data_IF_709835703970
#
_entry.id   IF_709835703970
#
_cell.length_a   1.000
_cell.length_b   1.000
_cell.length_c   1.000
_cell.angle_alpha   90.00
_cell.angle_beta   90.00
_cell.angle_gamma   90.00
#
_symmetry.space_group_name_H-M   'P 1'
#
loop_
_entity.id
_entity.type
_entity.pdbx_description
1 polymer ?
#
# COMPACT_ATOMS: atom_id res chain seq x y z
N UNK A 1 -18.81 79.93 -13.66
CA UNK A 1 -17.53 80.70 -14.32
C UNK A 1 -16.79 79.70 -14.77
N UNK A 2 -16.52 79.61 -15.87
CA UNK A 2 -14.90 79.15 -16.78
C UNK A 2 -14.48 78.81 -16.16
N UNK A 3 -14.02 77.32 -17.23
CA UNK A 3 -12.95 77.33 -18.27
C UNK A 3 -11.67 76.52 -17.82
N UNK A 4 -11.55 75.72 -18.56
CA UNK A 4 -10.40 75.48 -18.91
C UNK A 4 -9.53 74.09 -19.60
N UNK A 5 -9.76 73.91 -21.17
CA UNK A 5 -9.29 72.74 -21.58
C UNK A 5 -7.78 72.90 -21.33
N UNK A 6 -7.00 71.64 -21.82
CA UNK A 6 -6.03 71.49 -21.51
C UNK A 6 -5.63 69.71 -22.21
N UNK A 7 -5.15 69.87 -23.15
CA UNK A 7 -4.84 68.50 -24.52
C UNK A 7 -3.28 67.77 -24.09
N UNK A 8 -2.94 66.93 -24.51
CA UNK A 8 -1.75 66.79 -24.28
C UNK A 8 -0.93 65.13 -24.06
N UNK A 9 -1.63 64.29 -24.80
CA UNK A 9 -1.04 63.34 -25.75
C UNK A 9 0.84 62.92 -25.20
N UNK A 10 0.65 61.67 -25.24
CA UNK A 10 1.91 60.52 -25.64
C UNK A 10 2.21 59.30 -25.43
N UNK A 11 1.37 58.25 -25.96
CA UNK A 11 1.54 57.07 -26.19
C UNK A 11 3.02 56.56 -25.43
N UNK A 12 3.23 56.01 -24.75
CA UNK A 12 4.56 54.83 -24.28
C UNK A 12 3.99 53.37 -24.18
N UNK A 13 4.36 52.64 -24.94
CA UNK A 13 3.91 51.05 -25.32
C UNK A 13 4.63 50.48 -23.93
N UNK A 14 3.23 49.54 -23.03
CA UNK A 14 3.92 49.17 -21.96
C UNK A 14 4.32 47.40 -22.52
N UNK A 15 5.71 47.37 -22.51
CA UNK A 15 5.96 45.17 -22.93
C UNK A 15 4.63 44.99 -22.23
N UNK A 16 4.39 43.90 -22.95
CA UNK A 16 4.01 42.47 -21.64
C UNK A 16 4.67 41.76 -21.45
N UNK A 17 5.29 42.20 -19.95
CA UNK A 17 6.21 40.86 -19.01
C UNK A 17 5.75 39.29 -19.22
N UNK A 18 6.30 38.92 -19.89
CA UNK A 18 5.69 37.30 -20.40
C UNK A 18 6.06 36.41 -18.75
N UNK A 19 5.02 37.03 -17.93
CA UNK A 19 5.26 35.30 -16.73
C UNK A 19 5.23 34.28 -17.10
N UNK A 20 6.58 33.95 -16.78
CA UNK A 20 7.20 32.57 -16.42
C UNK A 20 6.23 31.96 -15.87
N UNK A 21 5.51 31.09 -16.17
CA UNK A 21 4.65 29.26 -15.99
C UNK A 21 5.95 28.98 -15.23
N UNK A 22 6.29 28.88 -13.85
CA UNK A 22 7.12 27.98 -13.38
C UNK A 22 6.47 27.67 -12.31
N UNK A 23 5.34 26.79 -11.84
CA UNK A 23 4.94 26.08 -11.50
C UNK A 23 3.98 24.91 -12.25
N UNK A 24 4.82 23.68 -12.59
CA UNK A 24 4.14 22.43 -13.76
C UNK A 24 3.46 21.91 -12.77
N UNK A 25 2.33 22.39 -12.11
CA UNK A 25 0.78 21.57 -11.58
C UNK A 25 0.55 20.87 -12.64
N UNK A 26 0.56 19.00 -12.69
CA UNK A 26 0.07 18.28 -13.35
C UNK A 26 -1.48 18.27 -13.14
N UNK A 27 -2.20 18.82 -14.75
CA UNK A 27 -3.53 18.74 -14.39
C UNK A 27 -4.10 17.44 -14.20
N UNK A 28 -4.89 17.13 -13.19
CA UNK A 28 -5.26 16.02 -12.92
C UNK A 28 -5.84 14.82 -14.31
N UNK A 29 -5.62 13.80 -14.13
CA UNK A 29 -6.45 13.13 -15.38
C UNK A 29 -5.23 12.93 -16.69
N UNK A 30 -4.36 14.13 -16.80
CA UNK A 30 -4.27 13.77 -18.19
C UNK A 30 -3.09 12.31 -18.37
N UNK A 31 -3.22 12.14 -19.38
CA UNK A 31 -2.15 10.96 -20.49
C UNK A 31 -1.58 11.27 -21.32
N UNK A 32 0.16 10.63 -21.15
CA UNK A 32 0.38 9.42 -20.72
C UNK A 32 0.60 9.93 -19.41
N UNK A 33 0.54 8.64 -18.60
CA UNK A 33 0.93 9.47 -16.92
C UNK A 33 1.77 7.88 -16.23
N UNK A 34 2.64 8.04 -15.57
CA UNK A 34 3.35 7.39 -14.83
C UNK A 34 2.90 7.18 -12.92
N UNK A 35 2.17 6.07 -12.47
CA UNK A 35 1.76 6.28 -11.44
C UNK A 35 2.77 5.29 -10.33
N UNK A 36 3.19 5.96 -9.17
CA UNK A 36 3.44 4.78 -7.90
C UNK A 36 2.45 4.45 -6.92
N UNK A 37 1.88 3.08 -6.94
CA UNK A 37 1.73 2.80 -6.10
C UNK A 37 1.97 2.61 -4.40
N UNK A 38 2.47 2.44 -3.34
CA UNK A 38 2.82 2.23 -2.44
C UNK A 38 2.56 1.37 -1.46
N UNK A 39 2.71 0.81 -1.45
CA UNK A 39 2.59 -0.26 0.05
C UNK A 39 2.27 0.64 1.53
N UNK A 40 1.14 -0.35 1.94
CA UNK A 40 0.61 -0.11 3.42
C UNK A 40 1.35 -1.22 4.39
N UNK A 41 1.67 -0.80 5.67
CA UNK A 41 2.00 -1.76 6.46
C UNK A 41 1.40 -1.74 7.59
N UNK A 42 0.54 -2.50 8.28
CA UNK A 42 0.12 -2.38 9.33
C UNK A 42 0.74 -2.33 10.41
N UNK A 43 0.81 -1.67 11.47
CA UNK A 43 2.02 -1.74 12.58
C UNK A 43 1.41 -2.57 13.75
N UNK A 44 -0.16 -2.27 14.21
CA UNK A 44 -0.91 -2.74 15.11
C UNK A 44 -2.03 -3.06 14.65
N UNK A 45 -2.65 -4.14 15.36
CA UNK A 45 -4.54 -4.10 14.68
C UNK A 45 -5.11 -4.57 15.69
N UNK A 46 -5.69 -3.96 16.22
CA UNK A 46 -6.80 -4.73 17.38
C UNK A 46 -8.48 -4.82 16.78
N UNK A 47 -9.16 -5.60 16.78
CA UNK A 47 -10.58 -6.08 17.04
C UNK A 47 -11.65 -5.62 17.60
N UNK A 48 -11.91 -4.43 17.55
CA UNK A 48 -12.92 -3.70 18.77
C UNK A 48 -14.26 -3.89 18.67
N UNK A 49 -14.99 -4.83 17.93
CA UNK A 49 -15.99 -4.91 17.42
C UNK A 49 -16.61 -5.60 16.47
N UNK A 50 -17.42 -6.45 16.18
CA UNK A 50 -18.05 -6.79 14.75
C UNK A 50 -19.62 -6.37 14.56
N UNK A 51 -20.14 -5.79 13.47
CA UNK A 51 -21.53 -4.85 12.96
C UNK A 51 -22.24 -6.15 13.22
N UNK A 52 -23.82 -5.74 12.86
CA UNK A 52 -24.87 -6.80 12.28
C UNK A 52 -24.47 -7.03 10.94
N UNK A 53 -23.81 -5.99 10.21
CA UNK A 53 -23.63 -6.35 8.93
C UNK A 53 -22.95 -7.56 8.56
N UNK A 54 -21.88 -7.78 9.98
CA UNK A 54 -20.92 -8.96 9.69
C UNK A 54 -19.54 -8.43 9.53
N UNK A 55 -19.50 -6.90 9.53
CA UNK A 55 -18.05 -6.27 9.49
C UNK A 55 -17.42 -6.44 10.45
N UNK A 56 -16.14 -6.29 10.83
CA UNK A 56 -15.37 -6.35 12.08
C UNK A 56 -15.00 -4.75 12.09
N UNK A 57 -14.69 -4.37 13.01
CA UNK A 57 -14.64 -2.84 13.84
C UNK A 57 -12.99 -3.19 13.96
N UNK A 58 -12.01 -2.10 13.38
CA UNK A 58 -10.93 -2.45 13.71
C UNK A 58 -10.58 -0.72 14.75
N UNK A 59 -9.15 -1.22 15.19
CA UNK A 59 -8.28 -0.07 15.42
C UNK A 59 -6.94 -0.65 15.25
N UNK A 60 -6.61 0.40 14.32
CA UNK A 60 -5.18 -0.10 14.11
C UNK A 60 -4.15 1.37 13.59
N UNK A 61 -2.98 1.16 13.54
CA UNK A 61 -1.69 1.73 13.12
C UNK A 61 -1.23 1.77 11.59
N UNK A 62 -0.93 2.04 10.87
CA UNK A 62 -0.67 1.86 9.37
C UNK A 62 0.43 3.17 9.00
N UNK A 63 1.18 2.43 7.77
CA UNK A 63 2.13 3.20 7.48
C UNK A 63 2.11 2.88 6.37
N UNK A 64 2.59 3.92 5.68
CA UNK A 64 2.81 3.70 4.08
C UNK A 64 4.88 3.63 3.75
N UNK A 65 4.92 2.84 3.13
CA UNK A 65 6.07 2.08 2.83
C UNK A 65 6.74 2.36 1.58
N UNK A 66 8.05 2.31 0.62
CA UNK A 66 8.64 2.53 -0.50
C UNK A 66 8.50 1.60 -1.06
N UNK A 67 8.11 -0.09 -0.75
CA UNK A 67 7.76 -0.97 -1.72
C UNK A 67 6.84 -0.67 -2.47
N UNK A 68 6.53 -0.41 -4.04
CA UNK A 68 5.42 0.17 -5.00
C UNK A 68 5.29 -0.83 -6.15
N UNK A 69 4.20 -1.09 -6.28
CA UNK A 69 3.69 -1.23 -7.40
C UNK A 69 3.32 -0.22 -8.37
N UNK A 70 3.63 -0.18 -10.10
CA UNK A 70 4.04 0.93 -10.87
C UNK A 70 2.50 0.48 -12.01
N UNK A 71 2.13 1.99 -12.15
CA UNK A 71 1.05 1.83 -13.21
C UNK A 71 1.48 2.89 -14.30
N UNK A 72 1.42 2.27 -15.48
CA UNK A 72 1.64 3.54 -16.71
C UNK A 72 0.36 3.05 -17.22
N UNK A 73 -0.23 4.52 -17.79
CA UNK A 73 -1.31 4.97 -18.18
C UNK A 73 -1.55 6.03 -19.66
N UNK A 74 -2.17 5.11 -20.21
CA UNK A 74 -2.13 5.58 -22.17
C UNK A 74 -3.55 5.85 -22.00
N UNK A 75 -3.85 6.36 -23.19
CA UNK A 75 -5.06 6.68 -24.24
C UNK A 75 -5.40 5.40 -24.78
N UNK A 76 -6.51 4.74 -24.52
CA UNK A 76 -7.43 3.77 -24.92
C UNK A 76 -7.83 3.06 -23.55
N UNK A 77 -8.14 1.94 -23.87
CA UNK A 77 -9.00 0.74 -22.76
C UNK A 77 -8.26 -0.51 -22.64
N UNK A 78 -8.06 -1.03 -21.70
CA UNK A 78 -8.01 -2.33 -20.79
C UNK A 78 -6.89 -2.37 -20.01
N UNK A 79 -6.49 -3.61 -19.16
CA UNK A 79 -5.56 -3.52 -18.23
C UNK A 79 -4.83 -4.71 -18.54
N UNK A 80 -3.93 -4.76 -18.31
CA UNK A 80 -2.60 -5.98 -18.66
C UNK A 80 -1.63 -5.82 -17.44
N UNK A 81 -1.07 -6.93 -16.69
CA UNK A 81 -0.49 -7.20 -15.57
C UNK A 81 0.70 -7.84 -15.75
N UNK A 82 1.79 -7.23 -15.29
CA UNK A 82 2.94 -8.27 -15.29
C UNK A 82 3.29 -8.33 -13.75
N UNK A 83 3.88 -9.13 -13.47
CA UNK A 83 4.59 -9.65 -12.10
C UNK A 83 6.04 -9.06 -12.29
N UNK A 84 6.87 -7.94 -11.42
CA UNK A 84 8.04 -7.42 -11.49
C UNK A 84 8.50 -8.23 -9.22
N UNK A 85 8.21 -9.15 -8.79
CA UNK A 85 8.66 -9.36 -7.52
C UNK A 85 9.85 -8.81 -7.17
N UNK A 86 10.29 -8.61 -5.95
CA UNK A 86 12.02 -7.96 -5.45
C UNK A 86 12.35 -8.93 -5.33
N UNK A 87 13.36 -9.41 -6.26
CA UNK A 87 14.59 -10.47 -6.33
C UNK A 87 15.19 -9.78 -4.96
N UNK A 88 15.19 -10.18 -3.92
CA UNK A 88 16.00 -9.60 -2.77
C UNK A 88 17.17 -9.40 -2.45
N UNK A 89 17.28 -7.94 -2.58
CA UNK A 89 18.56 -7.10 -2.53
C UNK A 89 18.99 -5.45 -2.11
N UNK A 90 20.00 -4.85 -1.72
CA UNK A 90 19.90 -4.06 -0.92
C UNK A 90 19.58 -3.01 -1.51
N UNK A 91 18.78 -2.20 -0.57
CA UNK A 91 18.38 -0.78 -0.64
C UNK A 91 19.43 0.07 -1.81
N UNK A 92 18.85 1.14 -2.54
CA UNK A 92 19.25 1.93 -3.68
C UNK A 92 20.63 1.94 -3.89
N UNK A 93 20.68 1.86 -5.17
CA UNK A 93 22.19 2.64 -5.71
C UNK A 93 22.48 1.39 -6.60
N UNK A 94 22.26 0.38 -7.36
CA UNK A 94 22.76 -0.11 -7.99
C UNK A 94 21.77 -1.03 -8.82
N UNK A 95 22.37 -0.99 -10.03
CA UNK A 95 20.97 -1.52 -11.13
C UNK A 95 20.72 -3.04 -11.22
N UNK A 96 19.84 -3.63 -10.78
CA UNK A 96 19.48 -4.88 -10.84
C UNK A 96 20.30 -6.04 -12.06
N UNK A 97 20.92 -6.66 -11.81
CA UNK A 97 21.56 -7.84 -12.46
C UNK A 97 20.23 -8.53 -12.43
N UNK A 98 19.58 -9.11 -13.95
CA UNK A 98 18.11 -9.41 -14.23
C UNK A 98 18.80 -11.48 -13.69
N UNK A 99 18.16 -11.21 -12.87
CA UNK A 99 18.33 -12.75 -11.93
C UNK A 99 16.21 -13.35 -11.93
N UNK A 100 15.88 -13.67 -13.15
CA UNK A 100 14.76 -13.94 -13.36
C UNK A 100 14.68 -14.98 -12.34
N UNK A 101 14.26 -14.84 -11.17
CA UNK A 101 13.30 -15.78 -9.86
C UNK A 101 12.17 -15.90 -10.42
N UNK A 102 12.07 -16.96 -10.42
CA UNK A 102 10.13 -17.56 -10.93
C UNK A 102 9.59 -17.72 -9.26
N UNK A 103 9.25 -16.65 -8.55
CA UNK A 103 8.78 -16.58 -7.42
C UNK A 103 7.44 -16.73 -7.99
N UNK A 104 6.68 -18.39 -7.91
CA UNK A 104 5.36 -18.78 -8.36
C UNK A 104 4.71 -17.61 -7.11
N UNK A 105 4.12 -16.74 -7.51
CA UNK A 105 3.14 -15.80 -6.46
C UNK A 105 1.89 -16.63 -6.68
N UNK A 106 1.40 -16.98 -5.62
CA UNK A 106 0.15 -17.67 -5.73
C UNK A 106 -1.53 -17.15 -5.30
N UNK A 107 -1.31 -16.32 -5.83
CA UNK A 107 -2.57 -15.30 -6.10
C UNK A 107 -2.78 -14.48 -7.39
N UNK A 108 -3.57 -15.70 -8.67
CA UNK A 108 -3.21 -14.06 -10.18
C UNK A 108 -4.02 -13.59 -9.73
N UNK A 109 -3.22 -12.58 -10.01
CA UNK A 109 -3.83 -10.95 -10.12
C UNK A 109 -4.58 -10.96 -11.32
N UNK A 110 -6.47 -11.19 -11.47
CA UNK A 110 -6.64 -11.07 -12.83
C UNK A 110 -7.19 -9.32 -13.30
N UNK A 111 -6.61 -9.18 -14.73
CA UNK A 111 -7.15 -8.33 -15.35
C UNK A 111 -8.76 -7.85 -15.50
N UNK A 112 -9.34 -8.57 -15.34
CA UNK A 112 -11.07 -9.12 -15.26
C UNK A 112 -11.72 -7.26 -14.64
N UNK A 113 -12.93 -7.08 -14.41
CA UNK A 113 -13.81 -6.02 -13.84
C UNK A 113 -13.57 -6.00 -12.57
N UNK A 114 -13.79 -6.79 -12.04
CA UNK A 114 -13.92 -6.86 -10.59
C UNK A 114 -11.90 -6.46 -10.31
N UNK A 115 -11.39 -6.13 -10.90
CA UNK A 115 -10.20 -5.37 -10.54
C UNK A 115 -10.08 -4.32 -9.92
N UNK A 116 -9.32 -3.85 -8.33
CA UNK A 116 -9.87 -2.40 -8.03
C UNK A 116 -9.30 -1.31 -9.07
N UNK A 117 -8.18 -1.66 -9.87
CA UNK A 117 -7.94 -0.50 -10.70
C UNK A 117 -8.99 -0.28 -11.97
N UNK A 118 -9.62 -1.44 -12.31
CA UNK A 118 -10.81 -0.95 -13.67
C UNK A 118 -11.47 -0.80 -12.91
N UNK A 119 -12.03 -0.96 -11.47
CA UNK A 119 -13.28 -0.25 -10.72
C UNK A 119 -13.07 1.05 -9.91
N UNK A 120 -12.03 1.16 -9.81
CA UNK A 120 -11.11 3.15 -9.55
C UNK A 120 -11.51 3.78 -10.96
N UNK A 121 -11.13 3.02 -12.18
CA UNK A 121 -11.61 4.20 -13.39
C UNK A 121 -12.54 4.17 -13.44
N UNK A 122 -13.70 3.16 -13.12
CA UNK A 122 -15.62 3.12 -13.37
C UNK A 122 -16.00 4.38 -12.48
N UNK A 123 -15.41 4.28 -11.30
CA UNK A 123 -15.72 5.47 -9.81
C UNK A 123 -15.06 6.91 -10.12
N UNK A 124 -14.33 7.09 -11.19
CA UNK A 124 -13.82 8.49 -11.42
C UNK A 124 -14.71 8.67 -13.05
N UNK A 125 -15.14 8.29 -13.92
CA UNK A 125 -15.94 8.13 -15.07
C UNK A 125 -14.89 8.18 -16.45
N UNK A 126 -13.82 7.54 -15.69
CA UNK A 126 -12.18 8.00 -16.83
C UNK A 126 -11.59 6.89 -17.48
N UNK A 127 -11.35 6.98 -18.88
CA UNK A 127 -10.97 5.33 -19.76
C UNK A 127 -9.53 5.55 -19.64
N UNK A 128 -8.49 4.58 -19.47
CA UNK A 128 -7.00 4.64 -19.36
C UNK A 128 -7.02 3.34 -19.78
N UNK A 129 -5.91 2.85 -20.93
CA UNK A 129 -5.02 1.78 -21.10
C UNK A 129 -3.87 1.60 -19.53
N UNK A 130 -4.41 0.62 -19.01
CA UNK A 130 -3.25 0.45 -18.03
C UNK A 130 -2.30 -0.60 -17.70
N UNK A 131 -1.04 -0.52 -17.77
CA UNK A 131 0.07 -1.33 -17.81
C UNK A 131 0.29 -1.34 -16.35
N UNK A 132 -0.09 -2.69 -15.45
CA UNK A 132 0.18 -2.39 -13.99
C UNK A 132 1.17 -3.28 -13.87
N UNK A 133 2.73 -2.63 -13.25
CA UNK A 133 3.43 -3.95 -13.02
C UNK A 133 3.36 -3.88 -11.18
N UNK A 134 3.90 -5.30 -10.97
CA UNK A 134 3.09 -6.05 -9.59
C UNK A 134 4.84 -6.08 -8.96
N UNK A 135 4.86 -5.73 -7.95
CA UNK A 135 6.33 -5.78 -7.06
C UNK A 135 5.34 -5.91 -5.69
N UNK A 136 4.15 -5.74 -5.12
CA UNK A 136 3.58 -6.07 -4.17
C UNK A 136 3.02 -7.29 -3.95
N UNK A 137 3.02 -8.61 -3.69
CA UNK A 137 2.70 -9.91 -3.64
C UNK A 137 0.87 -10.07 -3.35
N UNK A 138 -0.06 -10.31 -4.04
CA UNK A 138 -0.80 -10.33 -4.04
C UNK A 138 -1.57 -11.32 -2.45
N UNK A 139 -2.53 -10.72 -1.40
CA UNK A 139 -3.01 -11.84 -0.58
C UNK A 139 -1.38 -11.93 0.79
N UNK A 140 -0.81 -10.80 0.67
CA UNK A 140 0.46 -10.52 1.54
C UNK A 140 0.12 -9.79 2.81
N UNK A 141 -1.05 -8.92 2.75
CA UNK A 141 -1.29 -8.30 3.96
C UNK A 141 -0.65 -7.16 3.65
N UNK A 142 -0.23 -6.13 2.23
CA UNK A 142 0.70 -5.05 2.55
C UNK A 142 -0.27 -4.06 1.26
N UNK A 143 -2.37 -4.66 1.04
CA UNK A 143 -2.82 -3.29 0.45
C UNK A 143 -2.40 -2.79 -0.96
N UNK A 144 -1.46 -4.20 -1.68
CA UNK A 144 -1.29 -3.63 -3.08
C UNK A 144 -2.35 -3.38 -4.08
N UNK A 145 -3.61 -4.57 -4.15
CA UNK A 145 -4.61 -3.81 -5.32
C UNK A 145 -5.59 -2.42 -4.19
N UNK A 146 -5.70 -2.52 -3.02
CA UNK A 146 -6.27 -0.84 -2.60
C UNK A 146 -4.85 0.24 -2.94
N UNK A 147 -3.45 0.28 -2.88
CA UNK A 147 -2.73 1.12 -3.64
C UNK A 147 -2.90 1.45 -4.66
N UNK A 148 -2.97 0.64 -5.90
CA UNK A 148 -3.20 0.25 -6.80
C UNK A 148 -4.58 1.63 -7.33
N UNK A 149 -5.56 0.82 -6.83
CA UNK A 149 -6.92 1.51 -6.79
C UNK A 149 -6.50 3.01 -6.49
N UNK A 150 -6.11 3.39 -5.71
CA UNK A 150 -5.56 4.46 -4.75
C UNK A 150 -5.11 5.60 -5.80
N UNK A 151 -3.78 4.65 -6.21
CA UNK A 151 -3.00 5.65 -7.59
C UNK A 151 -3.83 6.05 -8.37
N UNK A 152 -4.80 5.83 -8.97
CA UNK A 152 -6.35 6.12 -10.01
C UNK A 152 -6.80 7.22 -9.62
N UNK A 153 -7.42 6.90 -8.37
CA UNK A 153 -8.46 7.79 -7.83
C UNK A 153 -7.21 9.14 -7.23
N UNK A 154 -6.22 9.07 -6.99
CA UNK A 154 -5.06 10.12 -7.04
C UNK A 154 -5.05 11.13 -8.61
N UNK A 155 -4.76 10.29 -9.16
CA UNK A 155 -4.46 10.28 -10.49
C UNK A 155 -5.49 11.47 -11.08
N UNK A 156 -6.40 10.89 -11.06
CA UNK A 156 -8.02 11.42 -11.37
C UNK A 156 -8.47 12.57 -11.13
N UNK A 157 -7.51 12.78 -8.95
CA UNK A 157 -7.99 14.33 -8.65
C UNK A 157 -9.36 13.61 -7.56
N UNK A 158 -9.57 12.99 -7.46
CA UNK A 158 -10.95 12.64 -6.57
C UNK A 158 -10.23 12.11 -5.00
N UNK A 159 -10.76 13.00 -3.89
CA UNK A 159 -10.52 12.94 -2.72
C UNK A 159 -11.76 12.49 -1.76
N UNK A 160 -12.98 12.11 -2.21
CA UNK A 160 -13.84 11.60 -1.40
C UNK A 160 -13.22 10.00 -0.86
N UNK A 161 -12.86 9.93 0.38
CA UNK A 161 -12.12 9.02 1.28
C UNK A 161 -13.50 8.14 1.43
N UNK A 162 -14.51 8.56 2.14
CA UNK A 162 -16.10 7.68 1.96
C UNK A 162 -16.48 6.76 0.77
N UNK A 163 -16.42 7.15 -0.68
CA UNK A 163 -16.73 7.02 -1.71
C UNK A 163 -15.79 6.05 -1.93
N UNK A 164 -13.96 6.15 -1.50
CA UNK A 164 -13.23 5.17 -2.11
C UNK A 164 -13.18 4.12 -1.09
N UNK A 165 -13.76 3.93 0.09
CA UNK A 165 -13.88 2.94 0.98
C UNK A 165 -15.13 1.84 0.53
N UNK A 166 -16.08 1.85 -0.23
CA UNK A 166 -16.66 1.11 -1.92
C UNK A 166 -15.81 0.37 -2.18
N UNK A 167 -14.54 0.54 -2.82
CA UNK A 167 -13.71 0.48 -3.61
C UNK A 167 -12.84 -1.33 -2.68
N UNK A 168 -12.52 -0.62 -1.46
CA UNK A 168 -12.01 -1.84 -0.46
C UNK A 168 -11.44 -0.81 0.83
N UNK A 169 -11.55 -1.49 1.78
CA UNK A 169 -11.51 -1.36 2.65
C UNK A 169 -9.85 -0.12 3.37
N UNK A 170 -9.03 -0.43 2.88
CA UNK A 170 -7.81 0.06 2.77
C UNK A 170 -7.33 0.95 1.74
N UNK A 171 -8.49 1.21 0.94
CA UNK A 171 -7.83 2.59 -0.26
C UNK A 171 -8.24 3.67 0.56
N UNK A 172 -8.73 4.01 1.40
CA UNK A 172 -9.09 5.63 1.91
C UNK A 172 -8.06 5.35 2.72
N UNK A 173 -6.92 4.50 3.29
CA UNK A 173 -5.96 4.96 3.90
C UNK A 173 -4.64 5.33 2.60
N UNK A 174 -4.70 4.47 1.55
CA UNK A 174 -4.03 4.44 0.25
C UNK A 174 -3.73 5.40 -0.31
N UNK A 175 -5.14 6.18 -0.53
CA UNK A 175 -5.77 7.49 -0.70
C UNK A 175 -4.43 8.63 0.29
N UNK A 176 -4.79 8.82 1.49
CA UNK A 176 -4.49 9.17 2.12
C UNK A 176 -2.93 9.47 2.39
N UNK A 177 -2.22 8.28 2.42
CA UNK A 177 -0.92 7.57 2.84
C UNK A 177 -0.51 8.05 3.99
N UNK A 178 1.10 8.10 3.87
CA UNK A 178 2.01 8.26 5.41
C UNK A 178 1.51 7.34 6.43
N UNK A 179 1.54 7.97 7.64
CA UNK A 179 0.60 7.43 8.94
C UNK A 179 -0.55 7.94 9.24
N UNK A 180 -1.29 7.30 10.21
CA UNK A 180 -2.62 7.34 9.84
C UNK A 180 -2.79 6.20 11.45
N UNK A 181 -3.67 6.49 12.30
CA UNK A 181 -5.04 5.67 13.16
C UNK A 181 -5.74 5.49 11.78
N UNK A 182 -6.06 3.64 11.98
CA UNK A 182 -7.23 3.42 11.29
C UNK A 182 -8.36 3.58 12.06
N UNK A 183 -9.82 3.45 11.79
CA UNK A 183 -10.89 2.67 12.54
C UNK A 183 -11.86 2.32 11.84
N UNK A 184 -13.36 2.32 12.39
CA UNK A 184 -13.84 1.30 11.82
C UNK A 184 -13.81 0.25 10.96
N UNK A 185 -14.09 -0.22 9.84
CA UNK A 185 -14.09 -1.49 8.75
C UNK A 185 -12.33 -0.75 8.42
N UNK A 186 -12.42 -0.41 8.56
CA UNK A 186 -10.91 0.53 7.70
C UNK A 186 -10.91 2.01 6.71
N UNK A 187 -12.52 2.32 6.89
CA UNK A 187 -12.98 3.97 6.05
C UNK A 187 -12.59 4.80 7.02
N UNK A 188 -12.42 5.17 8.43
CA UNK A 188 -11.80 6.36 8.96
C UNK A 188 -10.07 6.55 9.35
N UNK A 189 -9.87 7.19 8.65
CA UNK A 189 -8.60 7.77 8.21
C UNK A 189 -7.87 8.94 9.09
N UNK A 190 -7.58 8.87 10.07
CA UNK A 190 -7.00 10.37 11.26
C UNK A 190 -5.86 10.10 11.45
N UNK A 191 -4.69 10.97 9.91
CA UNK A 191 -3.18 11.29 9.78
C UNK A 191 -2.90 11.63 11.26
N UNK A 192 -1.28 10.96 10.87
CA UNK A 192 -0.80 11.38 12.29
C UNK A 192 0.51 12.14 12.29
N UNK A 193 1.32 12.47 12.54
CA UNK A 193 2.77 12.99 12.77
C UNK A 193 3.97 12.21 11.47
N UNK A 194 4.23 12.17 10.29
CA UNK A 194 5.61 11.63 10.05
C UNK A 194 6.56 11.01 11.07
N UNK A 195 6.79 9.63 10.77
CA UNK A 195 7.83 9.18 11.82
C UNK A 195 9.08 8.41 10.35
N UNK A 196 9.88 8.65 10.49
CA UNK A 196 10.85 7.53 9.80
C UNK A 196 11.38 6.51 10.24
N UNK A 197 10.95 5.34 9.93
CA UNK A 197 10.90 3.71 10.34
C UNK A 197 11.51 3.12 9.01
N UNK A 198 11.97 1.67 9.91
CA UNK A 198 12.34 1.05 8.42
C UNK A 198 12.19 -0.09 9.04
N UNK A 199 12.00 -1.14 7.77
CA UNK A 199 11.44 -2.36 8.43
C UNK A 199 11.82 -3.49 7.40
N UNK A 200 12.33 -4.29 7.64
CA UNK A 200 12.70 -5.92 7.06
C UNK A 200 11.17 -6.47 6.91
N UNK A 201 11.10 -6.91 5.70
CA UNK A 201 9.73 -8.04 5.48
C UNK A 201 9.90 -9.15 5.39
N UNK A 202 9.34 -10.18 5.32
CA UNK A 202 9.43 -11.26 5.58
C UNK A 202 8.53 -12.10 4.34
N UNK A 203 8.26 -11.83 3.40
CA UNK A 203 7.51 -12.22 1.78
C UNK A 203 6.63 -13.97 2.28
N UNK A 204 6.22 -14.71 2.67
CA UNK A 204 6.18 -16.29 2.47
C UNK A 204 5.84 -16.34 1.32
N UNK A 205 6.41 -17.45 0.14
CA UNK A 205 5.84 -18.07 -1.12
C UNK A 205 4.44 -18.25 -0.77
N UNK A 206 3.85 -17.67 -0.50
CA UNK A 206 2.10 -17.90 0.01
C UNK A 206 1.05 -16.54 0.29
N UNK A 207 0.30 -16.43 0.00
CA UNK A 207 -1.42 -15.21 0.37
C UNK A 207 -1.86 -16.27 1.34
N UNK A 208 -2.72 -15.27 1.85
CA UNK A 208 -3.61 -15.74 2.91
C UNK A 208 -5.14 -14.74 2.57
N UNK A 209 -6.32 -15.63 2.15
CA UNK A 209 -7.27 -14.46 2.13
C UNK A 209 -8.09 -14.11 3.32
N UNK A 210 -7.75 -12.72 3.51
CA UNK A 210 -8.39 -11.66 4.59
C UNK A 210 -9.98 -12.13 5.06
N UNK A 211 -10.76 -12.38 4.23
CA UNK A 211 -12.25 -12.76 4.93
C UNK A 211 -12.06 -14.62 5.71
N UNK A 212 -11.24 -15.42 5.03
CA UNK A 212 -10.94 -16.48 5.98
C UNK A 212 -10.09 -16.47 7.25
N UNK A 213 -9.37 -15.15 7.43
CA UNK A 213 -8.95 -15.01 8.79
C UNK A 213 -10.20 -14.40 9.58
N UNK A 214 -10.94 -13.56 8.63
CA UNK A 214 -11.77 -12.95 9.93
C UNK A 214 -12.91 -13.93 10.17
N UNK A 215 -13.09 -14.95 9.78
CA UNK A 215 -14.24 -16.18 9.76
C UNK A 215 -13.51 -16.83 11.25
N UNK A 216 -12.03 -17.12 10.59
CA UNK A 216 -11.27 -18.21 11.93
C UNK A 216 -11.06 -17.35 13.20
N UNK A 217 -11.02 -15.64 12.96
CA UNK A 217 -11.07 -14.91 14.29
C UNK A 217 -12.75 -15.42 15.08
N UNK A 218 -13.53 -15.02 14.38
CA UNK A 218 -15.34 -15.31 15.15
C UNK A 218 -14.98 -16.93 15.62
N UNK A 219 -14.59 -17.55 15.07
CA UNK A 219 -14.75 -19.27 15.29
C UNK A 219 -14.10 -19.14 16.31
N UNK A 220 -12.55 -18.90 16.77
CA UNK A 220 -11.46 -18.82 18.58
C UNK A 220 -12.32 -17.83 19.16
N UNK A 221 -12.93 -16.84 18.48
CA UNK A 221 -13.33 -16.00 19.79
C UNK A 221 -14.59 -16.68 20.13
N UNK A 222 -15.73 -17.09 19.14
CA UNK A 222 -16.87 -17.65 19.97
C UNK A 222 -16.48 -19.24 20.52
N UNK A 223 -15.50 -19.54 20.76
CA UNK A 223 -14.67 -20.48 21.77
C UNK A 223 -13.73 -20.02 22.95
N UNK A 224 -13.15 -18.79 23.27
CA UNK A 224 -12.44 -18.40 23.99
C UNK A 224 -11.21 -18.41 23.88
N UNK A 225 -10.74 -18.93 22.57
CA UNK A 225 -9.60 -19.34 22.19
C UNK A 225 -8.52 -18.19 21.33
N UNK A 226 -9.05 -17.38 21.97
CA UNK A 226 -8.47 -15.69 21.69
C UNK A 226 -6.92 -15.71 22.34
N UNK A 227 -6.18 -15.20 22.13
CA UNK A 227 -5.29 -15.07 22.59
C UNK A 227 -5.37 -13.40 23.35
N UNK A 228 -4.78 -12.97 25.16
CA UNK A 228 -5.21 -11.80 25.43
C UNK A 228 -5.04 -10.42 24.48
N UNK A 229 -5.06 -9.37 24.69
CA UNK A 229 -5.05 -8.40 23.60
C UNK A 229 -3.35 -7.70 24.24
N UNK A 230 -2.77 -8.01 23.52
CA UNK A 230 -1.59 -7.43 23.35
C UNK A 230 -1.12 -6.05 23.00
N UNK A 231 -0.68 -4.80 23.62
CA UNK A 231 -0.36 -3.93 23.34
C UNK A 231 0.48 -3.77 21.75
N UNK A 232 0.53 -3.20 20.87
CA UNK A 232 1.25 -2.67 19.94
C UNK A 232 0.85 -4.24 18.94
N UNK A 233 0.35 -5.20 19.54
CA UNK A 233 -0.45 -6.35 18.66
C UNK A 233 -0.95 -6.59 17.37
N UNK A 234 -1.26 -8.15 16.78
CA UNK A 234 -2.08 -8.11 16.11
C UNK A 234 -3.12 -9.19 16.24
N UNK A 235 -4.04 -8.74 16.91
CA UNK A 235 -5.71 -9.68 17.02
C UNK A 235 -5.42 -10.79 15.94
N UNK A 236 -5.09 -10.78 14.75
CA UNK A 236 -6.18 -11.50 13.70
C UNK A 236 -4.82 -12.51 13.46
N UNK A 237 -3.44 -12.44 14.30
CA UNK A 237 -2.39 -13.47 13.93
C UNK A 237 -2.49 -14.85 14.23
N UNK A 238 -3.44 -14.88 15.64
CA UNK A 238 -3.93 -16.56 15.67
C UNK A 238 -4.46 -17.27 15.15
N UNK A 239 -5.64 -15.98 14.17
CA UNK A 239 -6.33 -16.42 13.46
C UNK A 239 -5.73 -16.77 12.03
N UNK A 240 -4.72 -16.06 11.44
CA UNK A 240 -4.12 -16.03 10.38
C UNK A 240 -3.37 -17.42 10.76
N UNK A 241 -2.74 -17.64 11.75
CA UNK A 241 -1.89 -19.05 11.81
C UNK A 241 -2.95 -20.21 11.60
N UNK A 242 -4.02 -20.22 12.01
CA UNK A 242 -5.15 -21.39 12.01
C UNK A 242 -5.91 -21.52 11.28
N UNK A 243 -5.96 -20.70 9.94
CA UNK A 243 -5.96 -20.44 8.27
C UNK A 243 -5.04 -21.31 7.84
N UNK A 244 -3.34 -20.30 7.91
CA UNK A 244 -2.44 -20.91 7.37
C UNK A 244 -1.17 -21.44 8.37
N UNK A 245 -1.16 -23.04 8.31
CA UNK A 245 -0.59 -22.83 9.65
C UNK A 245 1.80 -23.16 10.01
N UNK A 246 1.56 -22.49 8.38
CA UNK A 246 3.25 -22.29 7.63
C UNK A 246 3.56 -20.88 8.19
N UNK A 247 2.46 -20.06 8.54
CA UNK A 247 3.28 -18.78 8.99
C UNK A 247 3.75 -18.94 10.11
N UNK A 248 3.59 -19.56 11.40
CA UNK A 248 4.01 -19.83 12.71
C UNK A 248 5.17 -20.53 12.18
N UNK A 249 5.61 -21.43 11.23
CA UNK A 249 6.53 -21.44 10.84
C UNK A 249 7.45 -20.43 10.23
N UNK A 250 7.53 -19.92 9.46
CA UNK A 250 8.13 -18.69 8.78
C UNK A 250 8.23 -17.80 10.17
N UNK A 251 7.28 -17.65 11.22
CA UNK A 251 7.66 -16.33 11.94
C UNK A 251 8.64 -16.66 13.08
N UNK A 252 8.46 -18.52 13.07
CA UNK A 252 9.64 -18.74 14.22
C UNK A 252 11.03 -18.57 13.44
N UNK A 253 11.09 -19.23 12.34
CA UNK A 253 12.58 -18.97 11.04
C UNK A 253 12.40 -17.36 11.25
N UNK A 254 12.11 -16.65 10.75
CA UNK A 254 12.65 -15.17 10.81
C UNK A 254 12.92 -14.32 12.05
N UNK A 255 12.11 -15.15 13.51
CA UNK A 255 12.43 -14.29 14.58
C UNK A 255 13.73 -15.20 15.28
N UNK A 256 14.49 -16.57 15.05
CA UNK A 256 16.00 -17.03 15.29
C UNK A 256 16.96 -16.42 14.33
N UNK A 257 16.29 -16.14 12.81
CA UNK A 257 17.70 -15.49 12.07
C UNK A 257 17.81 -13.95 12.97
N UNK A 258 16.55 -13.58 13.28
CA UNK A 258 16.55 -11.92 13.28
C UNK A 258 17.12 -11.82 14.77
N UNK A 259 17.01 -12.63 15.45
CA UNK A 259 16.84 -11.98 16.98
C UNK A 259 15.64 -11.05 17.72
N UNK A 260 14.79 -11.28 16.87
CA UNK A 260 13.61 -10.14 17.17
C UNK A 260 12.49 -10.95 17.19
N UNK A 261 11.52 -10.09 17.68
CA UNK A 261 10.16 -10.90 17.51
C UNK A 261 9.21 -10.44 16.35
N UNK A 262 9.02 -11.04 15.15
CA UNK A 262 8.20 -10.60 14.07
C UNK A 262 7.01 -10.56 14.26
N UNK A 263 5.79 -9.41 14.07
CA UNK A 263 4.45 -9.04 13.58
C UNK A 263 4.27 -9.17 12.32
N UNK A 264 2.87 -9.66 12.54
CA UNK A 264 2.02 -10.31 11.17
C UNK A 264 1.46 -8.80 10.64
N UNK A 265 1.49 -8.55 9.51
CA UNK A 265 0.88 -7.36 8.93
C UNK A 265 -0.27 -7.58 8.13
N UNK A 266 -1.40 -7.06 9.22
CA UNK A 266 -2.73 -7.12 8.86
C UNK A 266 -2.81 -8.36 8.83
N UNK A 267 -3.93 -9.13 8.32
CA UNK A 267 -4.13 -10.93 7.83
C UNK A 267 -3.44 -11.29 7.20
N UNK A 268 -2.09 -10.88 7.21
CA UNK A 268 -0.26 -11.61 6.60
C UNK A 268 -1.08 -12.15 5.49
N UNK A 269 -0.19 -12.36 4.18
CA UNK A 269 0.81 -13.79 5.49
C UNK A 269 2.41 -12.75 5.52
N UNK A 270 2.29 -11.74 5.67
CA UNK A 270 3.77 -10.67 5.59
C UNK A 270 4.31 -10.78 7.47
N UNK A 271 5.22 -11.32 7.55
CA UNK A 271 5.64 -11.02 8.81
C UNK A 271 6.72 -9.70 8.58
N UNK A 272 7.04 -8.85 9.36
CA UNK A 272 7.99 -7.54 9.61
C UNK A 272 8.72 -7.67 11.25
N UNK A 273 9.74 -7.11 11.32
CA UNK A 273 10.14 -6.22 12.43
C UNK A 273 11.09 -5.28 11.74
N UNK A 274 11.09 -4.07 12.72
CA UNK A 274 11.08 -2.65 13.05
C UNK A 274 12.60 -2.42 12.75
N UNK A 275 13.18 -1.65 11.95
CA UNK A 275 14.89 -1.50 12.02
C UNK A 275 15.42 -2.03 11.13
N UNK A 276 16.80 -1.88 10.67
CA UNK A 276 17.69 -2.02 9.57
C UNK A 276 18.22 -3.38 9.65
N UNK A 277 19.07 -3.77 8.65
CA UNK A 277 19.60 -4.93 8.53
C UNK A 277 20.72 -4.90 10.02
N UNK A 278 20.55 -4.24 10.87
CA UNK A 278 21.90 -4.14 12.04
C UNK A 278 21.23 -5.95 13.14
N UNK A 279 20.31 -6.24 12.56
CA UNK A 279 20.04 -7.68 13.02
C UNK A 279 21.75 -8.54 12.31
N UNK A 280 22.34 -9.08 13.05
CA UNK A 280 23.12 -10.09 12.35
C UNK A 280 23.38 -10.78 11.57
N UNK A 281 21.80 -11.87 11.70
CA UNK A 281 21.52 -12.73 11.09
C UNK A 281 20.40 -12.37 9.88
N UNK A 282 20.58 -10.68 9.05
CA UNK A 282 19.70 -10.61 8.25
C UNK A 282 20.66 -9.36 7.18
N UNK A 283 21.81 -9.27 7.52
CA UNK A 283 22.31 -7.99 7.05
C UNK A 283 22.88 -8.30 5.30
N UNK A 284 23.12 -9.43 5.00
CA UNK A 284 23.36 -9.38 3.53
C UNK A 284 22.76 -11.18 2.67
N UNK A 285 21.68 -10.97 3.53
CA UNK A 285 20.23 -12.00 3.31
C UNK A 285 19.09 -11.07 1.82
N UNK A 286 18.49 -11.61 1.30
CA UNK A 286 17.60 -11.26 0.81
C UNK A 286 16.13 -12.67 0.74
N UNK A 287 16.70 -13.72 1.33
CA UNK A 287 15.62 -14.64 1.32
C UNK A 287 15.65 -15.38 2.39
N UNK A 288 15.02 -15.79 2.83
CA UNK A 288 15.34 -17.84 4.26
C UNK A 288 14.11 -18.45 3.05
N UNK A 289 14.62 -19.60 4.01
CA UNK A 289 14.27 -21.11 3.35
C UNK A 289 13.92 -22.14 4.51
N UNK A 290 12.97 -22.77 4.23
CA UNK A 290 12.45 -22.97 4.68
C UNK A 290 11.84 -24.81 4.23
N UNK A 291 12.68 -25.59 4.76
CA UNK A 291 12.25 -26.82 3.68
C UNK A 291 12.68 -26.78 2.24
N UNK A 292 11.48 -26.94 1.28
CA UNK A 292 11.92 -26.84 0.10
C UNK A 292 11.43 -25.15 -0.68
N UNK A 293 10.88 -24.41 0.18
CA UNK A 293 10.11 -23.17 0.03
C UNK A 293 11.17 -22.20 0.84
N UNK A 294 10.88 -20.96 0.12
CA UNK A 294 11.63 -19.74 -0.04
C UNK A 294 10.94 -19.02 0.06
N UNK A 295 11.27 -17.92 1.44
CA UNK A 295 10.42 -16.34 1.70
C UNK A 295 11.49 -15.10 1.24
N UNK A 296 10.89 -14.01 0.46
CA UNK A 296 11.58 -12.62 0.28
C UNK A 296 11.70 -12.67 1.52
N UNK A 297 13.09 -11.60 1.60
CA UNK A 297 13.70 -10.13 3.01
C UNK A 297 13.48 -9.14 1.93
N UNK A 298 12.18 -8.30 2.35
CA UNK A 298 12.60 -6.56 1.84
C UNK A 298 12.75 -6.27 2.76
N UNK A 299 13.50 -4.65 2.47
CA UNK A 299 13.71 -3.77 3.27
C UNK A 299 13.10 -3.18 2.97
N UNK A 300 12.44 -1.92 3.49
CA UNK A 300 11.21 -0.67 3.32
C UNK A 300 11.54 0.01 4.64
N UNK A 301 11.65 1.73 4.23
CA UNK A 301 11.06 2.82 4.88
C UNK A 301 10.02 3.34 4.66
N UNK A 302 9.68 4.01 5.73
CA UNK A 302 8.26 5.03 5.99
C UNK A 302 8.11 5.85 4.46
N UNK A 303 7.18 6.26 3.90
CA UNK A 303 7.15 7.79 2.98
C UNK A 303 6.09 8.44 3.89
N UNK A 304 6.75 9.80 3.58
CA UNK A 304 5.28 10.59 3.95
C UNK A 304 4.22 10.61 3.21
N UNK A 305 2.48 11.36 3.69
CA UNK A 305 1.69 11.32 2.89
C UNK A 305 1.31 12.19 1.79
N UNK A 306 0.33 12.03 1.15
CA UNK A 306 0.67 12.92 0.21
C UNK A 306 -0.39 14.41 0.71
#
# INVERSE_FOLDING_TARGET
MRTGAGQGGGGVGGTAASGSDAAGGERPGRLPAVLTAPAKLTLSLAVTGVRPDGYHEIDAEMVTVDLSDRLELSEGDGLSIEADLPAGGPCAGTQPAQVQVQVQVQMPVTAGPDNLVARALALVGREARVHLVKRIPAGAGLGGGSADAAAVLWWAGYQDTAGAAGLGADVPFCLTGGRARVTGIGEVVEPRPFAARRFVLLLPPFGVETAAVYRAWDYLRQRGELPGPEAGGNDLEAAAVTVEPRLAQWRDVFARVSGRRPRLAGSGSTWFIEGDSEAPGLADRTQLTLGREQAMLVRVATVPGR
#
